data_IF_848181290999
#
_entry.id   IF_848181290999
#
_cell.length_a   1.000
_cell.length_b   1.000
_cell.length_c   1.000
_cell.angle_alpha   90.00
_cell.angle_beta   90.00
_cell.angle_gamma   90.00
#
_symmetry.space_group_name_H-M   'P 1'
#
loop_
_entity.id
_entity.type
_entity.pdbx_description
1 polymer ?
2 non-polymer ?
3 non-polymer ?
4 non-polymer ?
5 water ?
#
# COMPACT_ATOMS: atom_id res chain seq x y z
N UNK A 44 22.92 -5.40 -4.96
CA UNK A 44 21.75 -4.81 -4.29
C UNK A 44 22.11 -3.56 -3.49
N UNK A 45 23.23 -3.60 -2.78
CA UNK A 45 23.63 -2.42 -2.02
C UNK A 45 24.23 -1.36 -2.93
N UNK A 46 24.94 -1.75 -4.00
CA UNK A 46 25.44 -0.73 -4.91
C UNK A 46 24.31 0.00 -5.61
N UNK A 47 23.17 -0.68 -5.81
CA UNK A 47 22.02 -0.06 -6.46
C UNK A 47 21.43 1.05 -5.61
N UNK A 48 21.43 0.88 -4.28
CA UNK A 48 20.68 1.79 -3.41
C UNK A 48 21.41 3.12 -3.26
N UNK A 49 22.72 3.07 -2.99
CA UNK A 49 23.50 4.30 -2.85
C UNK A 49 24.03 4.80 -4.18
N UNK A 50 23.50 4.31 -5.30
CA UNK A 50 23.64 5.00 -6.57
C UNK A 50 22.73 6.23 -6.65
N UNK A 51 21.82 6.38 -5.69
CA UNK A 51 21.01 7.57 -5.56
C UNK A 51 21.44 8.28 -4.28
N UNK A 52 20.85 9.45 -4.04
CA UNK A 52 20.90 10.08 -2.72
C UNK A 52 19.84 9.45 -1.84
N UNK A 53 19.63 8.14 -1.99
CA UNK A 53 18.45 7.47 -1.49
C UNK A 53 18.60 7.13 -0.02
N UNK A 54 17.74 7.69 0.82
CA UNK A 54 17.54 7.22 2.19
C UNK A 54 16.41 6.20 2.16
N UNK A 55 16.75 4.92 2.11
CA UNK A 55 15.77 3.92 1.74
C UNK A 55 15.97 2.65 2.55
N UNK A 56 14.88 1.90 2.69
CA UNK A 56 14.90 0.54 3.22
C UNK A 56 13.96 -0.30 2.36
N UNK A 57 14.36 -1.54 2.10
CA UNK A 57 13.52 -2.51 1.41
C UNK A 57 13.42 -3.74 2.30
N UNK A 58 12.21 -4.08 2.69
CA UNK A 58 11.95 -5.17 3.62
C UNK A 58 11.26 -6.30 2.86
N UNK A 59 11.64 -7.54 3.16
CA UNK A 59 10.96 -8.71 2.63
C UNK A 59 10.53 -9.62 3.78
N UNK A 60 9.46 -10.37 3.55
CA UNK A 60 8.93 -11.30 4.54
C UNK A 60 8.42 -12.53 3.82
N UNK A 61 8.87 -13.70 4.26
CA UNK A 61 8.43 -14.98 3.72
C UNK A 61 7.50 -15.73 4.64
N UNK A 62 7.09 -15.13 5.76
CA UNK A 62 6.27 -15.80 6.74
C UNK A 62 7.01 -16.27 7.97
N UNK A 63 8.33 -16.11 8.01
CA UNK A 63 9.14 -16.54 9.14
C UNK A 63 10.33 -15.60 9.32
N UNK A 64 10.70 -14.90 8.25
CA UNK A 64 11.97 -14.19 8.20
C UNK A 64 11.75 -12.80 7.63
N UNK A 65 12.11 -11.79 8.41
CA UNK A 65 12.14 -10.40 7.98
C UNK A 65 13.56 -10.08 7.54
N UNK A 66 13.73 -9.64 6.30
CA UNK A 66 15.04 -9.27 5.76
C UNK A 66 15.04 -7.80 5.40
N UNK A 67 16.16 -7.13 5.67
CA UNK A 67 16.31 -5.69 5.50
C UNK A 67 17.42 -5.41 4.49
N UNK A 68 17.15 -4.51 3.56
CA UNK A 68 18.13 -4.05 2.60
C UNK A 68 18.01 -2.53 2.48
N UNK A 69 19.06 -1.90 1.97
CA UNK A 69 18.99 -0.49 1.63
C UNK A 69 20.08 0.30 2.31
N UNK A 70 19.91 1.62 2.30
CA UNK A 70 20.88 2.55 2.84
C UNK A 70 20.58 2.98 4.28
N UNK A 71 19.33 2.84 4.73
CA UNK A 71 18.92 3.27 6.07
C UNK A 71 18.01 2.19 6.63
N UNK A 72 18.60 1.21 7.33
CA UNK A 72 17.81 0.07 7.79
C UNK A 72 16.90 0.42 8.96
N UNK A 73 17.26 1.44 9.75
CA UNK A 73 16.41 1.85 10.87
C UNK A 73 15.06 2.37 10.38
N UNK A 74 14.94 2.72 9.10
CA UNK A 74 13.65 3.13 8.56
C UNK A 74 12.59 2.04 8.75
N UNK A 75 13.00 0.78 8.85
CA UNK A 75 12.04 -0.31 8.93
C UNK A 75 11.32 -0.36 10.27
N UNK A 76 11.94 0.11 11.34
CA UNK A 76 11.27 0.22 12.63
C UNK A 76 10.67 1.60 12.86
N UNK A 77 10.85 2.53 11.92
CA UNK A 77 10.31 3.87 12.05
C UNK A 77 8.89 3.90 11.47
N UNK A 78 8.02 4.67 12.10
CA UNK A 78 6.63 4.78 11.68
C UNK A 78 6.42 6.00 10.81
N UNK A 79 5.67 5.82 9.72
CA UNK A 79 5.36 6.87 8.77
C UNK A 79 3.86 6.83 8.47
N UNK A 80 3.35 7.94 7.94
CA UNK A 80 1.96 7.92 7.51
C UNK A 80 1.82 6.91 6.38
N UNK A 81 0.71 6.18 6.28
CA UNK A 81 0.59 5.19 5.19
C UNK A 81 0.39 5.83 3.83
N UNK A 82 -0.16 7.04 3.79
CA UNK A 82 -0.56 7.68 2.53
C UNK A 82 -1.46 6.76 1.72
N UNK A 83 -1.20 6.63 0.42
CA UNK A 83 -2.10 5.88 -0.44
C UNK A 83 -2.10 4.39 -0.15
N UNK A 84 -1.08 3.88 0.56
CA UNK A 84 -1.09 2.45 0.90
C UNK A 84 -2.24 2.11 1.85
N UNK A 85 -2.84 3.11 2.50
CA UNK A 85 -3.95 2.86 3.39
C UNK A 85 -5.18 2.37 2.60
N UNK A 86 -5.19 2.62 1.30
CA UNK A 86 -6.31 2.20 0.46
C UNK A 86 -6.52 0.69 0.49
N UNK A 87 -5.51 -0.05 0.94
CA UNK A 87 -5.64 -1.49 1.13
C UNK A 87 -6.55 -1.76 2.31
N UNK A 88 -6.27 -1.10 3.44
CA UNK A 88 -7.08 -1.29 4.64
C UNK A 88 -8.45 -0.65 4.49
N UNK A 89 -8.53 0.50 3.81
CA UNK A 89 -9.81 1.14 3.56
C UNK A 89 -10.74 0.23 2.78
N UNK A 90 -10.23 -0.39 1.71
CA UNK A 90 -11.05 -1.31 0.94
C UNK A 90 -11.48 -2.52 1.76
N UNK A 91 -10.56 -3.07 2.56
CA UNK A 91 -10.89 -4.23 3.38
C UNK A 91 -12.00 -3.89 4.37
N UNK A 92 -11.85 -2.80 5.11
CA UNK A 92 -12.85 -2.39 6.09
C UNK A 92 -14.18 -2.08 5.40
N UNK A 93 -14.14 -1.41 4.25
CA UNK A 93 -15.36 -1.07 3.55
C UNK A 93 -16.11 -2.29 3.04
N UNK A 94 -15.38 -3.26 2.47
CA UNK A 94 -16.03 -4.46 1.96
C UNK A 94 -16.54 -5.34 3.09
N UNK A 95 -15.78 -5.45 4.18
CA UNK A 95 -16.19 -6.27 5.31
C UNK A 95 -17.46 -5.74 5.96
N UNK A 96 -17.61 -4.42 6.02
CA UNK A 96 -18.73 -3.80 6.69
C UNK A 96 -19.83 -3.35 5.73
N UNK A 97 -19.84 -3.88 4.51
CA UNK A 97 -20.98 -3.77 3.59
C UNK A 97 -21.25 -2.32 3.18
N UNK A 98 -20.20 -1.52 3.13
CA UNK A 98 -20.32 -0.12 2.75
C UNK A 98 -20.04 0.12 1.27
N UNK A 99 -19.58 -0.90 0.54
CA UNK A 99 -19.28 -0.80 -0.87
C UNK A 99 -19.02 -2.21 -1.40
N UNK A 100 -19.07 -2.35 -2.72
CA UNK A 100 -18.76 -3.58 -3.41
C UNK A 100 -17.61 -3.35 -4.37
N UNK A 101 -17.06 -4.44 -4.91
CA UNK A 101 -15.94 -4.35 -5.85
C UNK A 101 -16.41 -4.21 -7.29
N UNK A 102 -17.72 -4.11 -7.52
CA UNK A 102 -18.26 -3.86 -8.85
C UNK A 102 -18.94 -2.50 -8.97
N UNK A 103 -19.21 -1.84 -7.84
CA UNK A 103 -19.82 -0.52 -7.84
C UNK A 103 -18.91 0.50 -8.52
N UNK A 104 -19.52 1.42 -9.27
CA UNK A 104 -18.78 2.49 -9.92
C UNK A 104 -18.98 3.77 -9.13
N UNK A 105 -17.87 4.32 -8.63
CA UNK A 105 -17.84 5.64 -8.00
C UNK A 105 -17.72 6.67 -9.11
N UNK A 106 -18.83 7.32 -9.46
CA UNK A 106 -18.85 8.22 -10.60
C UNK A 106 -18.32 9.60 -10.23
N UNK A 107 -17.58 10.20 -11.17
CA UNK A 107 -17.06 11.55 -10.98
C UNK A 107 -18.20 12.55 -10.85
N UNK A 108 -18.01 13.56 -10.00
CA UNK A 108 -19.04 14.54 -9.72
C UNK A 108 -18.91 15.81 -10.55
N UNK A 109 -17.90 15.90 -11.42
CA UNK A 109 -17.67 17.06 -12.24
C UNK A 109 -16.67 18.05 -11.66
N UNK A 110 -16.34 17.93 -10.39
CA UNK A 110 -15.44 18.94 -9.86
C UNK A 110 -13.99 18.50 -10.08
N UNK A 111 -13.15 19.38 -10.64
CA UNK A 111 -11.76 19.00 -10.92
C UNK A 111 -11.04 18.51 -9.66
N UNK A 112 -10.32 17.41 -9.80
CA UNK A 112 -9.62 16.80 -8.68
C UNK A 112 -8.14 17.12 -8.76
N UNK A 113 -7.38 16.57 -7.80
CA UNK A 113 -5.98 16.96 -7.63
C UNK A 113 -5.18 16.63 -8.89
N UNK A 114 -5.43 15.48 -9.49
CA UNK A 114 -4.85 15.10 -10.78
C UNK A 114 -5.96 14.93 -11.80
N UNK A 115 -5.70 15.39 -13.02
CA UNK A 115 -6.69 15.25 -14.09
C UNK A 115 -6.99 13.78 -14.38
N UNK A 116 -6.03 12.90 -14.12
CA UNK A 116 -6.27 11.46 -14.28
C UNK A 116 -7.37 10.96 -13.35
N UNK A 117 -7.69 11.71 -12.30
CA UNK A 117 -8.74 11.32 -11.36
C UNK A 117 -10.12 11.82 -11.76
N UNK A 118 -10.23 12.58 -12.85
CA UNK A 118 -11.51 13.15 -13.28
C UNK A 118 -12.29 12.15 -14.15
N UNK A 119 -12.61 11.00 -13.57
CA UNK A 119 -13.39 10.00 -14.26
C UNK A 119 -14.00 9.05 -13.23
N UNK A 120 -14.77 8.08 -13.72
CA UNK A 120 -15.40 7.10 -12.87
C UNK A 120 -14.45 5.96 -12.57
N UNK A 121 -14.63 5.35 -11.38
CA UNK A 121 -13.71 4.32 -10.89
C UNK A 121 -14.48 3.27 -10.11
N UNK A 122 -14.10 2.01 -10.30
CA UNK A 122 -14.36 1.02 -9.28
C UNK A 122 -13.28 1.12 -8.20
N UNK A 123 -13.53 0.43 -7.08
CA UNK A 123 -12.53 0.43 -6.01
C UNK A 123 -11.19 -0.11 -6.51
N UNK A 124 -11.21 -1.12 -7.37
CA UNK A 124 -9.98 -1.66 -7.91
C UNK A 124 -9.30 -0.72 -8.89
N UNK A 125 -10.08 -0.08 -9.77
CA UNK A 125 -9.51 0.92 -10.66
C UNK A 125 -8.95 2.10 -9.88
N UNK A 126 -9.69 2.57 -8.86
CA UNK A 126 -9.20 3.64 -8.00
C UNK A 126 -8.00 3.19 -7.19
N UNK A 127 -7.88 1.88 -6.91
CA UNK A 127 -6.73 1.38 -6.17
C UNK A 127 -5.44 1.61 -6.96
N UNK A 128 -5.43 1.21 -8.23
CA UNK A 128 -4.22 1.36 -9.06
C UNK A 128 -3.99 2.79 -9.52
N UNK A 129 -5.05 3.59 -9.63
CA UNK A 129 -4.88 5.02 -9.90
C UNK A 129 -4.60 5.83 -8.66
N UNK A 130 -4.73 5.23 -7.47
CA UNK A 130 -4.54 5.92 -6.19
C UNK A 130 -5.52 7.09 -6.05
N UNK A 131 -6.75 6.87 -6.49
CA UNK A 131 -7.75 7.94 -6.54
C UNK A 131 -8.26 8.28 -5.14
N UNK A 132 -7.58 9.22 -4.48
CA UNK A 132 -7.93 9.61 -3.12
C UNK A 132 -9.41 9.99 -2.95
N UNK A 133 -10.01 10.80 -3.83
CA UNK A 133 -11.42 11.18 -3.61
C UNK A 133 -12.38 10.00 -3.54
N UNK A 134 -12.12 8.93 -4.27
CA UNK A 134 -12.99 7.76 -4.19
C UNK A 134 -12.85 7.10 -2.82
N UNK A 135 -11.64 7.05 -2.28
CA UNK A 135 -11.43 6.39 -1.01
C UNK A 135 -11.76 7.29 0.17
N UNK A 136 -11.78 8.60 -0.02
CA UNK A 136 -12.35 9.48 0.99
C UNK A 136 -13.86 9.33 1.08
N UNK A 137 -14.52 9.19 -0.08
CA UNK A 137 -15.94 8.90 -0.10
C UNK A 137 -16.26 7.58 0.60
N UNK A 138 -15.38 6.59 0.44
CA UNK A 138 -15.57 5.32 1.13
C UNK A 138 -15.38 5.48 2.64
N UNK A 139 -14.31 6.16 3.05
CA UNK A 139 -14.07 6.39 4.47
C UNK A 139 -15.23 7.14 5.11
N UNK A 140 -15.87 8.05 4.37
CA UNK A 140 -17.02 8.76 4.91
C UNK A 140 -18.22 7.83 5.06
N UNK A 141 -18.40 6.87 4.15
CA UNK A 141 -19.42 5.84 4.33
C UNK A 141 -19.14 5.02 5.58
N UNK A 142 -17.88 4.70 5.83
CA UNK A 142 -17.53 3.92 7.01
C UNK A 142 -17.81 4.69 8.29
N UNK A 143 -17.41 5.96 8.32
CA UNK A 143 -17.62 6.78 9.48
C UNK A 143 -16.48 6.66 10.47
N UNK A 144 -16.27 7.72 11.27
CA UNK A 144 -15.10 7.73 12.16
C UNK A 144 -15.12 6.66 13.24
N UNK A 145 -16.28 6.37 13.85
CA UNK A 145 -16.29 5.43 14.97
C UNK A 145 -16.04 4.01 14.49
N UNK A 146 -16.71 3.59 13.40
CA UNK A 146 -16.45 2.26 12.85
C UNK A 146 -15.02 2.15 12.31
N UNK A 147 -14.56 3.18 11.59
CA UNK A 147 -13.18 3.15 11.09
C UNK A 147 -12.18 3.03 12.23
N UNK A 148 -12.36 3.84 13.29
CA UNK A 148 -11.46 3.76 14.43
C UNK A 148 -11.51 2.38 15.07
N UNK A 149 -12.72 1.85 15.26
CA UNK A 149 -12.86 0.55 15.90
C UNK A 149 -12.26 -0.55 15.04
N UNK A 150 -12.42 -0.45 13.72
CA UNK A 150 -11.92 -1.50 12.84
C UNK A 150 -10.40 -1.49 12.75
N UNK A 151 -9.79 -0.30 12.66
CA UNK A 151 -8.34 -0.24 12.62
C UNK A 151 -7.71 -0.76 13.90
N UNK A 152 -8.36 -0.52 15.05
CA UNK A 152 -7.89 -1.09 16.30
C UNK A 152 -8.10 -2.60 16.33
N UNK A 153 -9.24 -3.07 15.81
CA UNK A 153 -9.53 -4.49 15.79
C UNK A 153 -8.45 -5.27 15.05
N UNK A 154 -8.03 -4.77 13.88
CA UNK A 154 -7.02 -5.45 13.07
C UNK A 154 -5.60 -5.04 13.45
N UNK A 155 -5.43 -4.16 14.42
CA UNK A 155 -4.12 -3.73 14.88
C UNK A 155 -3.27 -3.06 13.82
N UNK A 156 -3.85 -2.08 13.12
CA UNK A 156 -3.18 -1.42 12.00
C UNK A 156 -2.34 -0.25 12.51
N UNK A 157 -1.02 -0.36 12.37
CA UNK A 157 -0.14 0.72 12.74
C UNK A 157 -0.28 1.09 14.21
N UNK A 158 -0.38 2.39 14.47
CA UNK A 158 -0.60 2.90 15.83
C UNK A 158 -2.07 3.01 16.18
N UNK A 159 -2.97 2.67 15.26
CA UNK A 159 -4.40 2.55 15.51
C UNK A 159 -5.08 3.86 15.85
N UNK A 160 -4.50 4.99 15.44
CA UNK A 160 -5.04 6.32 15.72
C UNK A 160 -5.55 6.96 14.44
N UNK A 161 -6.71 7.60 14.51
CA UNK A 161 -7.25 8.30 13.34
C UNK A 161 -7.70 9.71 13.70
N UNK A 162 -7.81 9.99 15.00
CA UNK A 162 -8.25 11.32 15.41
C UNK A 162 -9.71 11.58 15.07
N UNK A 163 -10.00 12.79 14.60
CA UNK A 163 -11.38 13.19 14.37
C UNK A 163 -11.82 13.14 12.91
N UNK A 164 -10.90 13.32 11.97
CA UNK A 164 -11.25 13.47 10.55
C UNK A 164 -11.12 12.13 9.84
N UNK A 165 -12.25 11.58 9.41
CA UNK A 165 -12.27 10.24 8.81
C UNK A 165 -11.74 10.21 7.38
N UNK A 166 -11.61 11.36 6.72
CA UNK A 166 -11.08 11.38 5.36
C UNK A 166 -9.70 12.03 5.28
N UNK A 167 -9.02 12.21 6.42
CA UNK A 167 -7.70 12.83 6.42
C UNK A 167 -6.65 12.07 7.23
N UNK A 168 -7.03 11.09 8.04
CA UNK A 168 -6.13 10.56 9.05
C UNK A 168 -4.93 9.82 8.45
N UNK A 169 -5.10 9.20 7.28
CA UNK A 169 -3.99 8.48 6.67
C UNK A 169 -3.12 9.38 5.79
N UNK A 170 -3.49 10.64 5.62
CA UNK A 170 -2.76 11.55 4.75
C UNK A 170 -1.90 12.55 5.50
N UNK A 171 -2.26 12.92 6.73
CA UNK A 171 -1.44 13.85 7.49
C UNK A 171 -1.32 13.43 8.95
N UNK A 172 -1.49 12.15 9.25
CA UNK A 172 -1.51 11.69 10.61
C UNK A 172 -2.90 11.80 11.20
N UNK A 173 -3.09 11.29 12.43
CA UNK A 173 -2.06 10.72 13.30
C UNK A 173 -1.71 9.28 12.99
N UNK A 174 -2.44 8.64 12.07
CA UNK A 174 -2.17 7.24 11.73
C UNK A 174 -0.77 7.09 11.16
N UNK A 175 0.03 6.23 11.79
CA UNK A 175 1.37 5.90 11.33
C UNK A 175 1.54 4.39 11.37
N UNK A 176 2.57 3.91 10.68
CA UNK A 176 2.81 2.48 10.53
C UNK A 176 4.26 2.30 10.07
N UNK A 177 4.90 1.22 10.54
CA UNK A 177 6.27 0.95 10.13
C UNK A 177 6.30 0.07 8.88
N UNK A 178 7.41 0.08 8.14
CA UNK A 178 7.52 -0.83 6.99
C UNK A 178 7.39 -2.29 7.37
N UNK A 179 7.89 -2.69 8.54
CA UNK A 179 7.70 -4.07 8.99
C UNK A 179 6.23 -4.37 9.19
N UNK A 180 5.51 -3.47 9.84
CA UNK A 180 4.06 -3.64 9.95
C UNK A 180 3.42 -3.71 8.57
N UNK A 181 3.94 -2.94 7.61
CA UNK A 181 3.36 -2.96 6.27
C UNK A 181 3.60 -4.30 5.57
N UNK A 182 4.83 -4.84 5.64
CA UNK A 182 5.07 -6.14 4.98
C UNK A 182 4.20 -7.21 5.63
N UNK A 183 4.06 -7.18 6.96
CA UNK A 183 3.28 -8.21 7.62
C UNK A 183 1.80 -8.08 7.31
N UNK A 184 1.31 -6.86 7.11
CA UNK A 184 -0.10 -6.68 6.76
C UNK A 184 -0.41 -7.26 5.38
N UNK A 185 0.41 -6.92 4.37
CA UNK A 185 0.16 -7.42 3.03
C UNK A 185 0.49 -8.91 2.92
N UNK A 186 1.44 -9.39 3.70
CA UNK A 186 1.70 -10.84 3.72
C UNK A 186 0.48 -11.59 4.24
N UNK A 187 -0.08 -11.13 5.37
CA UNK A 187 -1.30 -11.73 5.89
C UNK A 187 -2.40 -11.69 4.85
N UNK A 188 -2.57 -10.54 4.18
CA UNK A 188 -3.54 -10.44 3.09
C UNK A 188 -3.30 -11.52 2.05
N UNK A 189 -2.04 -11.73 1.68
CA UNK A 189 -1.70 -12.72 0.66
C UNK A 189 -2.11 -14.13 1.10
N UNK A 190 -2.00 -14.42 2.39
CA UNK A 190 -2.31 -15.74 2.92
C UNK A 190 -3.76 -15.87 3.37
N UNK A 191 -4.57 -14.82 3.23
CA UNK A 191 -5.93 -14.84 3.72
C UNK A 191 -6.04 -14.88 5.23
N UNK A 192 -5.04 -14.38 5.94
CA UNK A 192 -4.94 -14.53 7.39
C UNK A 192 -5.24 -13.23 8.14
N UNK A 193 -5.66 -12.17 7.45
CA UNK A 193 -6.11 -10.97 8.13
C UNK A 193 -7.47 -11.20 8.77
N UNK A 194 -7.85 -10.39 9.75
CA UNK A 194 -9.16 -10.54 10.40
C UNK A 194 -10.33 -10.02 9.56
N UNK A 195 -10.47 -10.60 8.37
CA UNK A 195 -11.52 -10.22 7.43
C UNK A 195 -12.06 -11.48 6.77
N UNK A 196 -13.27 -11.39 6.23
CA UNK A 196 -13.87 -12.51 5.51
C UNK A 196 -12.94 -12.94 4.38
N UNK A 197 -12.89 -14.23 4.06
CA UNK A 197 -11.92 -14.69 3.03
C UNK A 197 -12.17 -14.07 1.68
N UNK A 198 -13.44 -13.95 1.29
CA UNK A 198 -13.78 -13.36 0.00
C UNK A 198 -13.48 -11.88 -0.03
N UNK A 199 -13.51 -11.21 1.14
CA UNK A 199 -13.12 -9.81 1.20
C UNK A 199 -11.64 -9.67 0.91
N UNK A 200 -10.81 -10.49 1.56
CA UNK A 200 -9.37 -10.46 1.31
C UNK A 200 -9.06 -10.82 -0.14
N UNK A 201 -9.80 -11.77 -0.71
CA UNK A 201 -9.58 -12.14 -2.10
C UNK A 201 -9.89 -10.98 -3.04
N UNK A 202 -10.98 -10.25 -2.76
CA UNK A 202 -11.34 -9.13 -3.62
C UNK A 202 -10.28 -8.05 -3.60
N UNK A 203 -9.76 -7.71 -2.42
CA UNK A 203 -8.74 -6.67 -2.33
C UNK A 203 -7.43 -7.14 -2.93
N UNK A 204 -7.10 -8.44 -2.78
CA UNK A 204 -5.93 -8.99 -3.45
C UNK A 204 -6.01 -8.74 -4.96
N UNK A 205 -7.18 -9.00 -5.55
CA UNK A 205 -7.35 -8.77 -6.99
C UNK A 205 -7.20 -7.31 -7.35
N UNK A 206 -7.59 -6.39 -6.44
CA UNK A 206 -7.43 -4.97 -6.68
C UNK A 206 -5.97 -4.56 -6.77
N UNK A 207 -5.06 -5.38 -6.25
CA UNK A 207 -3.65 -5.10 -6.21
C UNK A 207 -2.86 -5.81 -7.30
N UNK A 208 -3.54 -6.60 -8.13
CA UNK A 208 -2.88 -7.38 -9.18
C UNK A 208 -2.33 -6.43 -10.25
N UNK A 209 -1.01 -6.35 -10.38
CA UNK A 209 -0.41 -5.37 -11.29
C UNK A 209 0.43 -6.01 -12.40
N UNK A 210 0.96 -7.22 -12.24
CA UNK A 210 1.72 -7.81 -13.33
C UNK A 210 1.74 -9.33 -13.23
N UNK A 211 1.58 -9.97 -14.38
CA UNK A 211 1.80 -11.40 -14.54
C UNK A 211 3.07 -11.62 -15.35
N UNK A 212 3.96 -12.45 -14.84
CA UNK A 212 5.28 -12.69 -15.43
C UNK A 212 5.49 -14.21 -15.46
N UNK A 213 5.07 -14.84 -16.55
CA UNK A 213 5.06 -16.29 -16.60
C UNK A 213 4.02 -16.84 -15.66
N UNK A 214 4.45 -17.67 -14.70
CA UNK A 214 3.56 -18.16 -13.65
C UNK A 214 3.76 -17.42 -12.33
N UNK A 215 4.42 -16.25 -12.37
CA UNK A 215 4.63 -15.41 -11.21
C UNK A 215 3.69 -14.22 -11.28
N UNK A 216 3.13 -13.82 -10.13
CA UNK A 216 2.14 -12.75 -10.09
C UNK A 216 2.57 -11.71 -9.06
N UNK A 217 2.62 -10.46 -9.49
CA UNK A 217 2.99 -9.33 -8.64
C UNK A 217 1.73 -8.59 -8.20
N UNK A 218 1.66 -8.29 -6.89
CA UNK A 218 0.59 -7.51 -6.31
C UNK A 218 1.25 -6.36 -5.56
N UNK A 219 0.77 -5.13 -5.77
CA UNK A 219 1.53 -4.01 -5.24
C UNK A 219 0.64 -2.78 -5.10
N UNK A 220 1.09 -1.86 -4.24
CA UNK A 220 0.42 -0.59 -3.99
C UNK A 220 1.46 0.48 -3.68
N UNK A 221 1.38 1.59 -4.40
CA UNK A 221 2.30 2.71 -4.24
C UNK A 221 1.75 3.73 -3.26
N UNK A 222 2.67 4.50 -2.67
CA UNK A 222 2.27 5.59 -1.79
C UNK A 222 3.25 6.75 -1.79
N UNK A 223 2.72 7.97 -1.82
CA UNK A 223 3.54 9.17 -1.71
C UNK A 223 2.79 10.16 -0.83
N UNK A 224 3.29 10.34 0.39
CA UNK A 224 2.73 11.30 1.32
C UNK A 224 3.41 12.65 1.20
N UNK A 225 2.73 13.60 0.55
CA UNK A 225 3.28 14.91 0.28
C UNK A 225 2.91 15.94 1.34
N UNK A 226 1.81 15.72 2.06
CA UNK A 226 1.37 16.62 3.12
C UNK A 226 2.06 16.37 4.45
N UNK A 227 3.25 15.76 4.44
CA UNK A 227 4.07 15.58 5.63
C UNK A 227 5.50 15.97 5.32
N UNK A 228 6.24 16.33 6.36
CA UNK A 228 7.64 16.69 6.22
C UNK A 228 8.47 15.83 7.17
N UNK A 229 9.39 15.01 6.67
CA UNK A 229 9.64 14.94 5.23
C UNK A 229 8.62 14.09 4.48
N UNK A 230 8.62 14.18 3.15
CA UNK A 230 7.73 13.35 2.35
C UNK A 230 8.20 11.90 2.39
N UNK A 231 7.26 10.98 2.28
CA UNK A 231 7.54 9.56 2.43
C UNK A 231 7.05 8.83 1.18
N UNK A 232 7.86 7.88 0.72
CA UNK A 232 7.52 7.06 -0.43
C UNK A 232 7.34 5.61 -0.02
N UNK A 233 6.30 4.99 -0.54
CA UNK A 233 5.97 3.60 -0.26
C UNK A 233 5.85 2.81 -1.57
N UNK A 234 6.33 1.57 -1.54
CA UNK A 234 5.94 0.57 -2.52
C UNK A 234 5.88 -0.77 -1.80
N UNK A 235 4.67 -1.27 -1.59
CA UNK A 235 4.42 -2.46 -0.80
C UNK A 235 3.60 -3.45 -1.63
N UNK A 236 3.77 -4.73 -1.34
CA UNK A 236 3.00 -5.75 -2.02
C UNK A 236 3.64 -7.11 -1.82
N UNK A 237 3.30 -8.04 -2.73
CA UNK A 237 3.83 -9.38 -2.64
C UNK A 237 3.87 -10.02 -4.02
N UNK A 238 4.76 -10.99 -4.17
CA UNK A 238 4.90 -11.78 -5.38
C UNK A 238 4.42 -13.20 -5.08
N UNK A 239 3.45 -13.67 -5.87
CA UNK A 239 3.02 -15.07 -5.83
C UNK A 239 3.85 -15.83 -6.85
N UNK A 240 4.93 -16.46 -6.40
CA UNK A 240 5.91 -17.05 -7.29
C UNK A 240 5.35 -18.31 -7.96
N UNK A 241 6.03 -18.73 -9.03
CA UNK A 241 5.60 -19.90 -9.79
C UNK A 241 5.70 -21.18 -8.96
N UNK A 242 6.63 -21.24 -8.02
CA UNK A 242 6.80 -22.44 -7.20
C UNK A 242 5.79 -22.54 -6.06
N UNK A 243 4.96 -21.51 -5.86
CA UNK A 243 3.97 -21.52 -4.81
C UNK A 243 4.33 -20.71 -3.59
N UNK A 244 5.57 -20.24 -3.48
CA UNK A 244 5.99 -19.43 -2.34
C UNK A 244 5.61 -17.97 -2.56
N UNK A 245 5.09 -17.34 -1.50
CA UNK A 245 4.79 -15.92 -1.49
C UNK A 245 5.92 -15.18 -0.80
N UNK A 246 6.28 -14.02 -1.33
CA UNK A 246 7.25 -13.14 -0.68
C UNK A 246 6.67 -11.75 -0.67
N UNK A 247 6.41 -11.21 0.53
CA UNK A 247 5.94 -9.85 0.67
C UNK A 247 7.13 -8.90 0.79
N UNK A 248 6.92 -7.65 0.41
CA UNK A 248 7.98 -6.67 0.41
C UNK A 248 7.40 -5.29 0.73
N UNK A 249 8.27 -4.39 1.16
CA UNK A 249 7.90 -2.99 1.31
C UNK A 249 9.12 -2.12 1.10
N UNK A 250 9.07 -1.29 0.07
CA UNK A 250 9.99 -0.17 -0.06
C UNK A 250 9.46 1.02 0.73
N UNK A 251 10.36 1.68 1.45
CA UNK A 251 10.02 2.89 2.19
C UNK A 251 11.23 3.82 2.13
N UNK A 252 11.00 5.04 1.68
CA UNK A 252 12.11 5.93 1.35
C UNK A 252 11.65 7.38 1.45
N UNK A 253 12.62 8.27 1.64
CA UNK A 253 12.37 9.71 1.63
C UNK A 253 12.13 10.24 0.21
N UNK A 254 11.15 11.12 0.08
CA UNK A 254 10.84 11.75 -1.19
C UNK A 254 10.99 13.27 -1.13
N UNK A 255 11.17 13.86 -2.30
CA UNK A 255 11.06 15.30 -2.50
C UNK A 255 10.39 15.54 -3.85
N UNK A 256 9.90 16.77 -4.04
CA UNK A 256 8.97 17.03 -5.14
C UNK A 256 9.56 16.74 -6.51
N UNK A 257 10.87 16.93 -6.69
CA UNK A 257 11.45 16.69 -8.00
C UNK A 257 11.49 15.23 -8.43
N UNK A 258 11.24 14.31 -7.50
CA UNK A 258 11.47 12.90 -7.76
C UNK A 258 10.48 12.35 -8.79
N UNK A 259 10.97 11.42 -9.60
CA UNK A 259 10.13 10.80 -10.61
C UNK A 259 9.16 9.83 -9.96
N UNK A 260 7.92 9.79 -10.46
CA UNK A 260 6.88 8.96 -9.87
C UNK A 260 7.24 7.49 -10.00
N UNK A 261 7.91 7.11 -11.08
CA UNK A 261 8.21 5.70 -11.37
C UNK A 261 9.40 5.17 -10.59
N UNK A 262 10.07 6.01 -9.80
CA UNK A 262 11.31 5.58 -9.15
C UNK A 262 11.07 4.48 -8.12
N UNK A 263 10.02 4.62 -7.31
CA UNK A 263 9.74 3.62 -6.27
C UNK A 263 9.54 2.24 -6.87
N UNK A 264 8.72 2.13 -7.91
CA UNK A 264 8.42 0.83 -8.50
C UNK A 264 9.63 0.26 -9.23
N UNK A 265 10.35 1.10 -9.98
CA UNK A 265 11.59 0.68 -10.63
C UNK A 265 12.56 0.08 -9.62
N UNK A 266 12.83 0.83 -8.55
CA UNK A 266 13.72 0.37 -7.49
C UNK A 266 13.25 -0.97 -6.94
N UNK A 267 11.96 -1.09 -6.65
CA UNK A 267 11.44 -2.31 -6.04
C UNK A 267 11.60 -3.50 -6.98
N UNK A 268 11.22 -3.33 -8.25
CA UNK A 268 11.35 -4.41 -9.21
C UNK A 268 12.82 -4.75 -9.47
N UNK A 269 13.67 -3.73 -9.51
CA UNK A 269 15.11 -3.98 -9.66
C UNK A 269 15.63 -4.86 -8.53
N UNK A 270 15.30 -4.50 -7.28
CA UNK A 270 15.75 -5.27 -6.14
C UNK A 270 15.18 -6.68 -6.18
N UNK A 271 13.89 -6.81 -6.50
CA UNK A 271 13.27 -8.12 -6.52
C UNK A 271 13.91 -9.03 -7.56
N UNK A 272 14.33 -8.47 -8.68
CA UNK A 272 15.08 -9.23 -9.68
C UNK A 272 16.41 -9.69 -9.10
N UNK A 273 17.13 -8.78 -8.45
CA UNK A 273 18.40 -9.15 -7.82
C UNK A 273 18.20 -10.25 -6.79
N UNK A 274 17.15 -10.14 -5.97
CA UNK A 274 16.88 -11.12 -4.93
C UNK A 274 16.45 -12.46 -5.48
N UNK A 275 16.17 -12.56 -6.78
CA UNK A 275 15.59 -13.76 -7.34
C UNK A 275 14.12 -13.94 -7.06
N UNK A 276 13.49 -13.00 -6.33
CA UNK A 276 12.07 -13.11 -6.03
C UNK A 276 11.24 -12.94 -7.30
N UNK A 277 11.60 -11.95 -8.14
CA UNK A 277 10.81 -11.58 -9.31
C UNK A 277 11.79 -11.21 -10.42
N UNK A 278 12.30 -12.22 -11.12
CA UNK A 278 13.21 -11.97 -12.23
C UNK A 278 12.51 -11.27 -13.38
N UNK A 279 13.22 -10.35 -14.02
CA UNK A 279 12.69 -9.66 -15.19
C UNK A 279 12.35 -10.68 -16.28
N UNK A 280 11.21 -10.45 -16.93
CA UNK A 280 10.76 -11.34 -18.01
C UNK A 280 11.63 -11.20 -19.27
X LIG B 1 2.60 1.20 -14.27
X LIG B 1 4.05 1.23 -14.21
X LIG B 1 2.05 1.59 -12.97
X LIG B 1 2.14 2.14 -15.29
X LIG B 1 2.15 -0.15 -14.61
X LIG C 1 -0.91 8.27 -2.27
X LIG C 1 0.44 9.53 -6.46
X LIG C 1 -1.00 9.54 -3.15
X LIG C 1 -0.79 9.14 -4.62
X LIG C 1 0.82 8.36 -5.89
X LIG C 1 0.05 8.08 -1.56
X LIG C 1 -2.32 10.24 -2.86
X LIG C 1 -2.48 11.47 -3.58
X LIG C 1 -2.29 10.56 -1.35
X LIG C 1 0.38 8.26 -4.64
X LIG C 1 1.60 7.40 -6.43
X LIG C 1 1.78 6.35 -5.77
X LIG C 1 2.18 7.53 -7.53
X LIG C 1 0.88 10.07 -8.10
X LIG C 1 -0.52 10.98 -8.68
X LIG C 1 -0.01 11.48 -10.05
X LIG C 1 -0.99 10.86 -11.04
X LIG C 1 -0.29 10.26 -5.53
X LIG C 1 -1.28 9.60 -10.35
X LIG C 1 0.67 11.18 -4.76
X LIG C 1 -1.72 10.14 -9.06
X LIG C 1 -0.27 10.57 -12.36
X LIG C 1 -0.62 11.29 -13.43
X LIG C 1 0.58 9.68 -12.40
X LIG C 1 -1.64 12.34 -13.34
X LIG C 1 0.08 10.99 -14.70
X LIG D 1 -0.53 4.61 -12.56
X LIG D 1 -0.64 6.07 -12.57
X LIG D 1 -0.80 6.83 -13.82
X LIG D 1 -0.60 6.71 -11.39
X LIG D 1 -0.46 6.12 -10.32
X LIG D 1 -0.70 8.26 -11.45
X LIG D 1 0.31 8.93 -10.49
X LIG D 1 -2.02 8.78 -11.01
X LIG D 1 -1.65 10.13 -10.53
X LIG D 1 -0.55 9.77 -9.54
X LIG D 1 -1.12 8.77 -8.16
X LIG D 1 0.00 9.33 -6.80
X LIG D 1 -0.65 10.17 -5.68
X LIG D 1 0.37 11.16 -5.13
X LIG D 1 0.60 8.27 -6.08
X LIG D 1 1.56 7.48 -6.55
X LIG D 1 1.95 6.50 -5.87
X LIG D 1 1.90 7.57 -7.74
X LIG D 1 0.15 8.11 -4.83
X LIG D 1 -0.95 9.07 -4.64
X LIG D 1 -1.02 9.53 -3.19
X LIG D 1 -2.33 10.26 -2.91
X LIG D 1 -2.54 10.35 -1.40
X LIG D 1 -2.30 11.58 -3.45
X LIG D 1 -0.97 8.26 -2.30
X LIG D 1 0.06 7.93 -1.72
#
# INVERSE_FOLDING_TARGET
>A
MKLLKILSLVCLSISIGACAEHSMSRAKTSTIPQVNNSIIDQNVQALFNEISADAVFVTYDGQNIKKYGTHLDRAKTAYIPASTFKIANALIGLENHKATSTEIFKWDGKPRFFKAWDKDFTLGEAMQASTVPVYQELARRIGPSLMQSELQRIGYGNMQIGTEVDQFWLKGPLTITPIQEVKFVYDLAQGQLPFKPEVQQQVKEMLYVERRGENRLYAKSGWGMAVDPQVGWYVGFVEKADGQVVAFALNMQMKAGDDIALRKQLSLDVLDKLGVFHYL
>B hetero
1 SO4 S O1 O2 O3 O4
>C hetero
1 MER C1 C2 C3 C4 C5 O6 C7 O8 C9 N10 C11 O12 O13 S14 C15 C16 C17 C18 N19 C20 C21 C22 N23 O24 C25 C26
>D hetero
1 DWZ CBE NBC CBD C O CA CB N CD CG SAK CAI CAH CAS CAL CAM OAT OAU NAJ CAD CAB CAE CAF OAG CAA OAC
#
